data_IF_414469247327
#
_entry.id   IF_414469247327
#
_cell.length_a   1.000
_cell.length_b   1.000
_cell.length_c   1.000
_cell.angle_alpha   90.00
_cell.angle_beta   90.00
_cell.angle_gamma   90.00
#
_symmetry.space_group_name_H-M   'P 1'
#
loop_
_entity.id
_entity.type
_entity.pdbx_description
1 polymer ?
#
# COMPACT_ATOMS: atom_id res chain seq x y z
N UNK A 1 31.12 19.69 -18.04
CA UNK A 1 30.68 18.43 -17.07
C UNK A 1 31.33 16.96 -18.28
N UNK A 2 32.41 16.67 -17.39
CA UNK A 2 33.23 15.57 -18.03
C UNK A 2 32.98 13.95 -17.64
N UNK A 3 32.55 13.47 -18.95
CA UNK A 3 31.54 11.92 -18.55
C UNK A 3 32.93 11.23 -17.95
N UNK A 4 32.52 10.45 -16.84
CA UNK A 4 33.02 9.20 -16.30
C UNK A 4 33.60 8.50 -17.65
N UNK A 5 34.67 8.12 -18.28
CA UNK A 5 34.50 7.04 -19.38
C UNK A 5 35.26 6.04 -18.05
N UNK A 6 34.40 4.52 -18.19
CA UNK A 6 35.57 3.51 -17.54
C UNK A 6 35.87 3.22 -18.73
N UNK A 7 37.25 3.59 -18.68
CA UNK A 7 38.39 2.51 -19.57
C UNK A 7 39.10 1.60 -18.69
N UNK A 8 38.62 0.03 -19.02
CA UNK A 8 39.56 -0.84 -18.44
C UNK A 8 38.46 -2.04 -18.13
N UNK A 9 37.44 -1.46 -17.86
CA UNK A 9 36.47 -2.48 -16.89
C UNK A 9 35.79 -3.78 -17.83
N UNK A 10 35.75 -5.15 -17.57
CA UNK A 10 35.32 -5.19 -18.89
C UNK A 10 33.48 -5.59 -18.93
N UNK A 11 33.49 -5.77 -20.28
CA UNK A 11 31.20 -5.40 -20.45
C UNK A 11 31.07 -5.97 -19.65
N UNK A 12 31.35 -7.66 -19.26
CA UNK A 12 30.79 -8.34 -18.58
C UNK A 12 30.48 -8.15 -17.11
N UNK A 13 31.63 -7.30 -16.14
CA UNK A 13 31.68 -6.80 -15.05
C UNK A 13 31.33 -5.92 -14.42
N UNK A 14 30.72 -4.59 -15.72
CA UNK A 14 29.52 -3.84 -15.81
C UNK A 14 28.71 -4.41 -15.66
N UNK A 15 27.94 -5.30 -16.49
CA UNK A 15 26.76 -5.97 -16.61
C UNK A 15 26.47 -6.79 -15.09
N UNK A 16 27.57 -7.11 -14.33
CA UNK A 16 27.48 -7.86 -13.62
C UNK A 16 27.12 -7.02 -12.19
N UNK A 17 27.39 -5.88 -11.82
CA UNK A 17 27.44 -4.47 -11.53
C UNK A 17 26.29 -3.93 -11.43
N UNK A 18 25.81 -4.31 -12.26
CA UNK A 18 24.48 -3.07 -12.52
C UNK A 18 23.15 -4.32 -12.19
N UNK A 19 23.71 -5.43 -12.50
CA UNK A 19 23.04 -7.00 -12.08
C UNK A 19 22.41 -6.82 -10.27
N UNK A 20 23.73 -6.37 -9.81
CA UNK A 20 23.60 -6.63 -8.14
C UNK A 20 23.18 -5.62 -7.80
N UNK A 21 23.33 -4.28 -8.48
CA UNK A 21 22.95 -2.88 -8.07
C UNK A 21 21.09 -3.03 -8.00
N UNK A 22 20.88 -3.78 -8.81
CA UNK A 22 19.26 -4.28 -9.02
C UNK A 22 18.87 -5.45 -8.04
N UNK A 23 19.41 -5.95 -7.49
CA UNK A 23 18.99 -7.01 -6.59
C UNK A 23 19.39 -6.33 -5.46
N UNK A 24 20.23 -5.28 -5.04
CA UNK A 24 20.54 -4.63 -3.80
C UNK A 24 19.86 -3.53 -3.13
N UNK A 25 18.83 -3.10 -4.23
CA UNK A 25 17.59 -2.36 -3.42
C UNK A 25 16.52 -3.04 -2.78
N UNK A 26 17.00 -3.79 -1.95
CA UNK A 26 16.10 -4.57 -1.27
C UNK A 26 15.17 -3.45 -0.16
N UNK A 27 14.38 -3.13 -0.25
CA UNK A 27 13.68 -2.08 1.07
C UNK A 27 14.14 -2.22 2.02
N UNK A 28 14.68 -1.14 2.70
CA UNK A 28 14.82 -1.47 4.46
C UNK A 28 13.91 -1.96 4.95
N UNK A 29 14.10 -2.90 5.72
CA UNK A 29 12.84 -3.42 6.65
C UNK A 29 12.36 -3.04 7.58
N UNK A 30 12.77 -2.47 7.82
CA UNK A 30 12.78 -1.26 8.96
C UNK A 30 11.21 -0.86 9.10
N UNK A 31 10.97 -0.19 8.22
CA UNK A 31 9.78 0.63 7.32
C UNK A 31 8.85 0.27 6.39
N UNK A 32 7.87 0.42 6.79
CA UNK A 32 6.77 -0.21 5.38
C UNK A 32 6.62 1.12 4.50
N UNK A 33 6.79 0.98 3.30
CA UNK A 33 6.71 2.44 2.56
C UNK A 33 5.33 1.81 1.44
N UNK A 34 4.09 2.30 1.86
CA UNK A 34 2.84 2.59 1.18
C UNK A 34 2.29 3.64 1.27
N UNK A 35 2.31 4.30 -0.04
CA UNK A 35 0.61 5.51 0.01
C UNK A 35 -0.15 5.50 -0.77
N UNK A 36 -1.13 5.84 -0.03
CA UNK A 36 -2.56 5.34 -0.69
C UNK A 36 -2.99 6.28 -1.75
N UNK A 37 -2.45 7.01 -2.14
CA UNK A 37 -2.57 7.49 -3.38
C UNK A 37 -2.31 6.80 -4.55
N UNK A 38 -1.34 6.16 -4.28
CA UNK A 38 -0.96 5.36 -5.42
C UNK A 38 -1.39 3.45 -5.45
N UNK A 39 -2.44 3.39 -4.41
CA UNK A 39 -2.86 1.54 -4.63
C UNK A 39 -4.50 2.51 -4.98
N UNK A 40 -4.96 1.34 -5.89
CA UNK A 40 -6.27 1.26 -6.93
C UNK A 40 -7.07 1.37 -5.76
N UNK A 41 -8.52 1.00 -5.18
CA UNK A 41 -9.39 0.84 -4.82
C UNK A 41 -9.55 -0.80 -5.26
N UNK A 42 -10.17 -1.15 -4.05
CA UNK A 42 -10.29 -3.02 -4.12
C UNK A 42 -11.55 -3.47 -3.51
N UNK A 43 -12.28 -4.53 -3.79
CA UNK A 43 -13.16 -4.87 -3.30
C UNK A 43 -13.31 -5.33 -1.72
N UNK A 44 -13.90 -4.76 -0.94
CA UNK A 44 -13.93 -5.39 0.29
C UNK A 44 -15.29 -5.68 1.26
N UNK A 45 -15.52 -6.04 2.11
CA UNK A 45 -16.53 -6.06 2.61
C UNK A 45 -17.54 -4.69 3.20
N UNK A 46 -16.01 -3.96 3.13
CA UNK A 46 -16.67 -2.14 4.02
C UNK A 46 -17.53 -1.86 2.62
N UNK A 47 -17.30 -2.51 1.62
CA UNK A 47 -17.89 -1.58 0.33
C UNK A 47 -19.27 -2.52 -0.26
N UNK A 48 -19.34 -3.63 0.04
CA UNK A 48 -20.07 -4.32 -0.22
C UNK A 48 -21.73 -4.10 0.06
N UNK A 49 -22.23 -3.90 -1.09
CA UNK A 49 -23.79 -3.63 -0.74
C UNK A 49 -23.87 -1.82 -0.54
N UNK A 50 -22.64 -1.27 -0.49
CA UNK A 50 -22.55 0.23 0.29
C UNK A 50 -22.96 0.82 -1.20
N UNK A 51 -22.94 2.46 -1.06
CA UNK A 51 -23.59 3.64 -1.67
C UNK A 51 -22.23 4.24 -1.78
N UNK A 52 -21.66 4.50 -3.02
CA UNK A 52 -20.52 5.63 -3.52
C UNK A 52 -19.44 5.73 -2.14
N UNK A 53 -19.30 4.45 -1.76
CA UNK A 53 -18.29 4.00 -0.78
C UNK A 53 -17.06 3.34 -1.31
N UNK A 54 -15.69 3.70 -1.41
CA UNK A 54 -14.46 2.66 -1.87
C UNK A 54 -13.17 2.32 -0.60
N UNK A 55 -12.51 1.48 -1.29
CA UNK A 55 -11.66 1.19 -0.20
C UNK A 55 -10.21 1.07 -0.51
N UNK A 56 -8.72 1.68 -0.32
CA UNK A 56 -7.68 1.06 -0.83
C UNK A 56 -7.02 0.61 0.32
N UNK A 57 -6.50 -0.86 0.00
CA UNK A 57 -6.42 -1.71 1.13
C UNK A 57 -4.32 -1.00 0.50
N UNK A 58 -3.91 -0.62 1.99
CA UNK A 58 -2.27 -0.51 1.95
C UNK A 58 -1.53 -1.67 2.43
N UNK A 59 -2.44 -2.55 3.49
CA UNK A 59 -1.80 -3.52 4.14
C UNK A 59 -2.96 -4.76 4.87
N UNK A 60 -2.50 -6.09 4.80
CA UNK A 60 -3.58 -6.69 5.15
C UNK A 60 -4.41 -7.66 3.89
N UNK A 61 -5.88 -7.38 4.19
CA UNK A 61 -6.74 -8.04 3.33
C UNK A 61 -7.09 -6.87 2.56
N UNK A 62 -6.95 -7.50 0.91
CA UNK A 62 -6.93 -7.11 -0.22
C UNK A 62 -5.83 -6.50 -0.58
N UNK A 63 -4.95 -6.45 0.19
CA UNK A 63 -3.28 -6.50 -0.21
C UNK A 63 -3.07 -7.66 -0.83
N UNK A 64 -2.04 -7.64 -2.09
CA UNK A 64 -1.27 -8.45 -2.84
C UNK A 64 0.13 -8.96 -2.19
N UNK A 65 0.58 -7.99 -1.10
CA UNK A 65 1.88 -8.12 0.02
C UNK A 65 1.55 -8.74 1.49
N UNK A 66 -0.10 -9.24 1.88
CA UNK A 66 -0.38 -9.57 3.16
C UNK A 66 0.53 -9.94 3.99
N UNK A 67 1.27 -11.32 3.41
CA UNK A 67 1.87 -12.50 4.06
C UNK A 67 2.87 -11.65 5.02
N UNK A 68 3.29 -10.15 4.77
CA UNK A 68 4.60 -9.79 5.64
C UNK A 68 4.33 -9.20 7.21
N UNK A 69 2.49 -9.02 7.04
CA UNK A 69 2.40 -8.47 8.64
C UNK A 69 1.29 -9.12 9.24
N UNK A 70 1.97 -9.94 10.62
CA UNK A 70 1.49 -11.09 11.26
C UNK A 70 0.05 -10.72 12.10
N UNK A 71 0.07 -8.86 12.41
CA UNK A 71 -0.55 -8.76 13.38
C UNK A 71 -1.23 -7.25 12.74
N UNK A 72 -1.88 -7.20 11.57
CA UNK A 72 -2.53 -6.62 10.97
C UNK A 72 -3.20 -7.30 10.00
N UNK A 73 -4.91 -7.58 10.19
CA UNK A 73 -5.63 -7.68 9.35
C UNK A 73 -5.86 -6.79 8.62
N UNK A 74 -6.05 -5.66 8.21
CA UNK A 74 -6.63 -5.03 7.66
C UNK A 74 -6.08 -3.22 7.88
N UNK A 75 -5.18 -2.75 6.85
CA UNK A 75 -5.08 -1.43 7.04
C UNK A 75 -5.57 -0.73 5.34
N UNK A 76 -5.94 0.48 5.63
CA UNK A 76 -6.10 1.48 4.07
C UNK A 76 -7.20 2.32 4.39
N UNK A 77 -7.42 3.01 3.17
CA UNK A 77 -8.81 4.50 3.30
C UNK A 77 -10.07 3.90 2.76
N UNK A 78 -10.89 4.40 3.79
CA UNK A 78 -12.35 4.58 3.52
C UNK A 78 -12.55 5.40 2.91
N UNK A 79 -13.03 6.02 2.03
CA UNK A 79 -13.69 7.04 1.34
C UNK A 79 -15.26 6.54 0.93
N UNK A 80 -16.06 7.70 2.11
CA UNK A 80 -17.48 7.66 1.66
C UNK A 80 -17.78 9.17 1.23
N UNK A 81 -18.26 8.96 -0.10
CA UNK A 81 -18.84 10.40 -0.60
C UNK A 81 -20.09 11.24 0.11
N UNK A 82 -20.29 12.23 -0.47
CA UNK A 82 -21.59 12.89 0.47
C UNK A 82 -23.04 12.29 -0.24
N UNK A 83 -23.70 11.79 0.70
CA UNK A 83 -25.01 11.02 0.69
C UNK A 83 -24.76 9.78 0.83
N UNK A 84 -23.36 8.79 0.74
CA UNK A 84 -22.81 7.46 0.61
C UNK A 84 -23.37 6.72 1.69
N UNK A 85 -22.85 5.68 2.15
CA UNK A 85 -22.77 5.30 2.90
C UNK A 85 -21.70 3.81 2.88
N UNK A 86 -21.17 3.48 3.84
CA UNK A 86 -20.22 1.76 3.51
C UNK A 86 -21.34 0.67 4.30
N UNK A 87 -21.19 -0.51 4.02
CA UNK A 87 -21.43 -1.84 4.76
C UNK A 87 -21.51 -1.62 6.14
N UNK A 88 -22.50 -1.83 7.04
CA UNK A 88 -22.50 -2.55 8.30
C UNK A 88 -21.86 -3.58 8.41
N UNK A 89 -20.50 -3.81 8.90
CA UNK A 89 -19.59 -5.00 9.31
C UNK A 89 -19.53 -5.58 10.82
N UNK A 90 -18.93 -6.13 11.14
CA UNK A 90 -18.88 -6.46 12.77
C UNK A 90 -17.47 -7.74 12.16
N UNK A 91 -16.08 -7.42 13.28
CA UNK A 91 -14.72 -7.94 13.07
C UNK A 91 -14.64 -8.36 14.79
N UNK A 92 -15.22 -9.19 15.23
CA UNK A 92 -15.69 -9.62 16.55
C UNK A 92 -13.93 -10.28 17.14
N UNK A 93 -12.91 -10.15 16.23
CA UNK A 93 -11.78 -11.50 16.91
C UNK A 93 -10.73 -9.35 16.07
N UNK A 94 -11.02 -8.60 15.95
CA UNK A 94 -9.91 -7.17 15.67
C UNK A 94 -10.47 -6.22 16.32
N UNK A 95 -9.01 -5.22 16.44
CA UNK A 95 -9.07 -3.71 17.18
C UNK A 95 -9.52 -3.06 16.01
N UNK A 96 -9.96 -2.61 16.42
CA UNK A 96 -10.10 -1.38 15.08
C UNK A 96 -10.02 0.30 15.62
N UNK A 97 -9.12 0.72 14.48
CA UNK A 97 -9.09 2.51 14.85
C UNK A 97 -9.34 2.83 14.09
N UNK A 98 -9.89 4.15 13.79
CA UNK A 98 -10.63 5.05 13.14
C UNK A 98 -9.75 5.84 12.89
N UNK A 99 -8.87 6.93 11.89
CA UNK A 99 -8.34 8.54 12.12
C UNK A 99 -9.37 8.87 10.76
N UNK A 100 -10.37 10.28 10.94
CA UNK A 100 -10.78 10.50 10.35
C UNK A 100 -9.82 11.56 8.70
N UNK A 101 -9.68 11.45 8.18
CA UNK A 101 -8.80 12.31 7.50
C UNK A 101 -8.96 13.50 7.05
N UNK A 102 -10.65 13.56 6.59
CA UNK A 102 -10.79 14.67 6.07
C UNK A 102 -12.67 13.91 6.05
N UNK A 103 -13.66 15.52 6.18
CA UNK A 103 -15.03 15.28 6.14
C UNK A 103 -15.72 16.26 7.52
N UNK A 104 -17.01 16.03 7.47
CA UNK A 104 -17.18 16.80 8.79
C UNK A 104 -18.76 15.78 8.70
N UNK A 105 -18.54 14.79 10.03
CA UNK A 105 -20.02 14.55 10.15
C UNK A 105 -21.07 15.34 10.51
N UNK A 106 -22.11 15.22 9.33
CA UNK A 106 -23.46 15.86 9.46
C UNK A 106 -24.23 14.80 9.24
N UNK A 107 -25.10 14.14 10.15
CA UNK A 107 -26.43 13.47 10.09
C UNK A 107 -27.66 13.98 9.84
#
# INVERSE_FOLDING_TARGET
>A
MKPLVFDGLPRATFLAMLGVATLASAADPTFLRRNAADVAPQPDDLTNGATAASYRPLFGVGDAQARHLKSIARYGELTVEARGSSATVSYPAEEQIYFILSGSGSG
#
